data_IF_554599747174
#
_entry.id   IF_554599747174
#
_cell.length_a   1.000
_cell.length_b   1.000
_cell.length_c   1.000
_cell.angle_alpha   90.00
_cell.angle_beta   90.00
_cell.angle_gamma   90.00
#
_symmetry.space_group_name_H-M   'P 1'
#
loop_
_entity.id
_entity.type
_entity.pdbx_description
1 polymer ?
#
# COMPACT_ATOMS: atom_id res chain seq x y z
N UNK A 1 3.01 4.29 10.77
CA UNK A 1 2.86 5.92 11.62
C UNK A 1 3.88 6.44 11.53
N UNK A 2 4.19 7.51 11.36
CA UNK A 2 5.79 8.25 11.48
C UNK A 2 6.03 8.47 12.85
N UNK A 3 7.76 8.08 12.66
CA UNK A 3 8.28 8.11 13.59
C UNK A 3 9.07 10.00 14.40
N UNK A 4 8.16 10.71 13.22
CA UNK A 4 8.38 12.26 13.50
C UNK A 4 7.84 12.67 13.88
N UNK A 5 6.54 12.63 14.40
CA UNK A 5 5.68 12.90 15.42
C UNK A 5 6.22 12.66 17.30
N UNK A 6 6.89 11.51 17.47
CA UNK A 6 7.48 11.01 18.20
C UNK A 6 8.66 11.81 18.33
N UNK A 7 9.56 12.50 17.69
CA UNK A 7 10.69 13.35 17.52
C UNK A 7 9.88 14.71 18.23
N UNK A 8 9.25 15.54 17.50
CA UNK A 8 8.70 16.90 17.93
C UNK A 8 7.98 17.00 18.82
N UNK A 9 6.98 15.57 19.50
CA UNK A 9 5.68 16.03 20.55
C UNK A 9 6.47 16.39 21.79
N UNK A 10 6.01 17.14 22.94
CA UNK A 10 6.61 17.71 23.78
C UNK A 10 6.14 16.26 24.95
N UNK A 11 5.05 16.31 24.81
CA UNK A 11 4.66 15.12 25.90
C UNK A 11 3.96 13.63 24.91
N UNK A 12 3.99 12.69 25.42
CA UNK A 12 3.62 11.15 24.92
C UNK A 12 2.93 10.46 25.59
N UNK A 13 1.99 10.25 25.06
CA UNK A 13 0.68 9.13 25.41
C UNK A 13 0.83 7.87 24.48
N UNK A 14 1.39 6.87 25.27
CA UNK A 14 1.45 5.25 24.47
C UNK A 14 -0.19 4.79 24.70
N UNK A 15 -0.46 4.83 23.94
CA UNK A 15 -1.41 3.25 23.57
C UNK A 15 -0.91 1.82 23.89
N UNK A 16 -0.64 1.11 25.21
CA UNK A 16 -0.20 -0.68 24.94
C UNK A 16 -1.54 -1.26 24.97
N UNK A 17 -1.76 -1.98 23.82
CA UNK A 17 -2.90 -2.50 22.57
C UNK A 17 -2.42 -3.70 23.10
N UNK A 18 -3.02 -4.77 23.85
CA UNK A 18 -2.72 -6.42 24.08
C UNK A 18 -3.38 -6.85 23.17
N UNK A 19 -4.41 -6.33 22.80
CA UNK A 19 -4.82 -7.28 20.71
C UNK A 19 -3.78 -7.38 20.29
N UNK A 20 -2.18 -6.48 19.88
CA UNK A 20 -1.30 -6.56 18.97
C UNK A 20 -0.09 -7.41 19.91
N UNK A 21 0.07 -9.00 19.30
CA UNK A 21 1.18 -9.37 20.08
C UNK A 21 2.57 -8.96 19.78
N UNK A 22 3.17 -9.19 21.02
CA UNK A 22 4.61 -8.81 21.06
C UNK A 22 5.45 -9.23 19.95
N UNK A 23 5.21 -10.78 19.30
CA UNK A 23 5.48 -10.91 18.35
C UNK A 23 5.63 -10.31 17.10
N UNK A 24 5.21 -9.31 16.46
CA UNK A 24 5.15 -8.14 15.46
C UNK A 24 6.12 -7.32 15.86
N UNK A 25 6.98 -7.81 16.76
CA UNK A 25 8.36 -7.01 16.89
C UNK A 25 9.39 -7.23 15.59
N UNK A 26 9.90 -6.38 14.83
CA UNK A 26 10.68 -6.35 13.55
C UNK A 26 9.80 -6.70 12.41
N UNK A 27 8.54 -6.62 12.50
CA UNK A 27 7.54 -6.22 10.78
C UNK A 27 8.47 -4.76 10.86
N UNK A 28 8.58 -3.73 11.86
CA UNK A 28 8.65 -2.68 10.89
C UNK A 28 9.98 -2.54 10.71
N UNK A 29 10.42 -1.37 9.87
CA UNK A 29 11.88 -0.96 9.70
C UNK A 29 11.75 0.75 9.61
N UNK A 30 11.97 0.79 10.91
CA UNK A 30 11.61 3.01 11.26
C UNK A 30 12.97 3.32 10.51
N UNK A 31 13.33 4.12 9.98
CA UNK A 31 14.27 5.37 9.22
C UNK A 31 13.58 6.48 9.36
N UNK A 32 14.48 7.08 9.71
CA UNK A 32 13.90 8.78 9.63
C UNK A 32 15.11 9.72 9.07
N UNK A 33 14.97 10.24 7.42
CA UNK A 33 15.92 10.46 6.88
C UNK A 33 16.36 12.15 8.02
N UNK A 34 17.74 12.01 7.99
CA UNK A 34 18.05 13.54 8.24
C UNK A 34 17.60 14.81 6.95
N UNK A 35 17.04 15.73 7.75
CA UNK A 35 16.50 16.27 7.11
C UNK A 35 17.88 17.68 6.41
N UNK A 36 17.19 17.97 4.55
CA UNK A 36 18.31 18.78 3.86
C UNK A 36 19.87 18.04 3.39
N UNK A 37 20.03 17.17 3.89
CA UNK A 37 21.56 16.73 3.85
C UNK A 37 21.79 16.33 2.30
N UNK A 38 21.51 16.17 1.50
CA UNK A 38 21.19 15.54 0.23
C UNK A 38 22.01 13.77 0.19
N UNK A 39 21.54 13.24 0.97
CA UNK A 39 22.05 11.94 1.01
C UNK A 39 21.14 10.78 0.47
N UNK A 40 21.09 10.25 -0.08
CA UNK A 40 20.25 8.73 -0.32
C UNK A 40 19.55 8.13 0.39
N UNK A 41 18.44 7.65 -0.07
CA UNK A 41 17.89 6.36 1.38
C UNK A 41 18.39 5.61 0.39
N UNK A 42 19.03 4.47 1.30
CA UNK A 42 19.77 3.12 0.64
C UNK A 42 18.91 2.45 0.38
N UNK A 43 17.41 2.16 0.21
CA UNK A 43 16.99 1.09 -0.53
C UNK A 43 17.00 0.96 -2.06
N UNK A 44 17.43 0.00 -2.16
CA UNK A 44 17.67 -0.55 -4.03
C UNK A 44 16.77 -1.82 -3.95
N UNK A 45 16.08 -2.74 -2.77
CA UNK A 45 15.62 -4.07 -3.43
C UNK A 45 14.15 -3.90 -1.82
N UNK A 46 12.90 -4.17 -2.39
CA UNK A 46 11.42 -4.04 -1.66
C UNK A 46 11.98 -4.65 -0.04
N UNK A 47 12.54 -5.18 0.05
CA UNK A 47 13.39 -6.02 1.50
C UNK A 47 14.49 -5.52 2.09
N UNK A 48 15.07 -4.76 1.59
CA UNK A 48 16.10 -4.01 1.97
C UNK A 48 15.36 -2.90 3.65
N UNK A 49 16.59 -3.44 4.55
CA UNK A 49 16.12 -2.98 6.06
C UNK A 49 17.28 -1.84 6.44
N UNK A 50 16.93 -1.13 6.55
CA UNK A 50 17.78 0.56 6.71
C UNK A 50 17.46 1.15 8.05
N UNK A 51 16.24 0.85 8.71
CA UNK A 51 16.33 1.33 10.26
C UNK A 51 16.62 0.66 11.18
N UNK A 52 15.68 0.97 12.37
CA UNK A 52 15.28 -0.02 13.36
C UNK A 52 13.98 -0.87 13.68
N UNK A 53 14.01 -1.95 14.34
CA UNK A 53 12.33 -2.76 14.34
C UNK A 53 11.37 -1.69 15.35
N UNK A 54 11.91 -0.49 15.84
CA UNK A 54 11.27 0.00 17.07
C UNK A 54 11.34 1.97 17.09
N UNK A 55 10.41 2.73 17.51
CA UNK A 55 10.93 3.96 17.36
C UNK A 55 12.01 4.30 19.16
N UNK A 56 12.84 5.32 19.02
CA UNK A 56 13.25 5.35 20.62
C UNK A 56 12.94 7.17 20.61
N UNK A 57 12.05 7.01 22.32
CA UNK A 57 11.84 8.42 23.00
C UNK A 57 12.41 8.71 24.00
N UNK A 58 12.34 9.63 24.68
CA UNK A 58 13.20 10.29 25.87
C UNK A 58 11.88 9.94 26.78
N UNK A 59 12.27 8.60 27.89
CA UNK A 59 11.00 8.37 28.73
C UNK A 59 10.62 9.33 29.33
N UNK A 60 11.30 10.43 29.63
CA UNK A 60 10.91 11.30 30.69
C UNK A 60 9.66 12.12 29.36
N UNK A 61 9.60 12.15 28.75
CA UNK A 61 8.29 12.77 27.55
C UNK A 61 7.28 11.82 27.62
N UNK A 62 7.54 10.37 28.08
CA UNK A 62 6.40 9.81 28.69
C UNK A 62 5.34 10.12 29.39
N UNK A 63 4.26 10.88 29.59
CA UNK A 63 3.11 11.55 30.23
C UNK A 63 2.35 10.20 30.98
N UNK A 64 1.70 9.41 30.20
CA UNK A 64 1.04 8.36 30.30
C UNK A 64 0.98 7.09 29.49
N UNK A 65 0.74 5.95 29.93
CA UNK A 65 0.34 4.62 29.42
C UNK A 65 -0.82 4.30 29.57
N UNK A 66 -1.27 4.01 28.24
CA UNK A 66 -2.96 3.57 28.67
C UNK A 66 -2.99 2.47 27.94
N UNK A 67 -3.77 1.33 28.91
CA UNK A 67 -3.36 -0.47 28.32
C UNK A 67 -5.05 -0.29 28.22
N UNK A 68 -5.10 -0.85 26.54
CA UNK A 68 -6.29 -1.35 26.39
C UNK A 68 -6.31 -3.12 25.43
N UNK A 69 -7.12 -3.26 24.80
CA UNK A 69 -7.32 -4.59 24.43
C UNK A 69 -8.40 -4.05 23.05
N UNK A 70 -7.83 -3.98 21.87
CA UNK A 70 -9.24 -4.20 20.98
C UNK A 70 -8.09 -3.97 19.56
N UNK A 71 -8.97 -4.80 19.03
CA UNK A 71 -8.73 -4.68 17.31
C UNK A 71 -8.62 -3.65 16.31
N UNK A 72 -8.12 -3.62 15.51
CA UNK A 72 -8.78 -2.40 14.59
C UNK A 72 -9.52 -2.30 13.81
N UNK A 73 -10.63 -1.82 13.90
CA UNK A 73 -11.58 -1.40 12.98
C UNK A 73 -11.52 -1.17 11.54
N UNK A 74 -11.89 -2.33 10.22
CA UNK A 74 -11.85 -1.87 9.49
C UNK A 74 -13.65 -2.34 8.74
N UNK A 75 -13.95 -1.94 7.40
CA UNK A 75 -15.15 -2.42 6.75
C UNK A 75 -14.45 -3.35 5.97
N UNK A 76 -15.36 -4.32 5.93
CA UNK A 76 -14.93 -5.45 5.19
C UNK A 76 -15.23 -5.22 3.72
N UNK A 77 -13.98 -5.55 2.74
CA UNK A 77 -13.67 -5.55 1.23
C UNK A 77 -15.07 -5.96 0.46
N UNK A 78 -15.55 -5.14 -0.17
CA UNK A 78 -16.21 -5.77 -1.07
C UNK A 78 -15.68 -6.33 -2.03
N UNK A 79 -16.10 -7.45 -2.95
CA UNK A 79 -15.62 -8.88 -3.77
C UNK A 79 -15.65 -7.68 -4.92
N UNK A 80 -14.70 -8.23 -5.80
CA UNK A 80 -14.22 -7.48 -7.09
C UNK A 80 -15.30 -7.93 -8.10
N UNK A 81 -15.97 -7.11 -8.43
CA UNK A 81 -17.44 -7.59 -9.74
C UNK A 81 -16.59 -7.35 -11.26
N UNK A 82 -17.32 -7.98 -11.87
CA UNK A 82 -17.31 -8.19 -13.61
C UNK A 82 -16.77 -7.25 -13.87
N UNK A 83 -16.83 -5.97 -13.83
CA UNK A 83 -16.12 -4.84 -14.03
C UNK A 83 -15.13 -4.60 -13.76
N UNK A 84 -14.99 -4.68 -12.23
CA UNK A 84 -13.35 -4.65 -12.11
C UNK A 84 -12.59 -6.09 -12.65
N UNK A 85 -12.58 -7.44 -12.90
CA UNK A 85 -11.98 -8.26 -13.41
C UNK A 85 -11.54 -8.21 -15.00
N UNK A 86 -12.88 -7.76 -15.55
CA UNK A 86 -12.59 -6.78 -16.72
C UNK A 86 -10.82 -6.35 -16.70
N UNK A 87 -11.06 -5.21 -16.24
CA UNK A 87 -10.08 -3.77 -16.00
C UNK A 87 -8.92 -4.77 -15.46
N UNK A 88 -9.21 -5.79 -14.54
CA UNK A 88 -7.64 -6.73 -14.21
C UNK A 88 -7.27 -7.03 -15.33
N UNK A 89 -7.67 -7.94 -16.23
CA UNK A 89 -7.62 -8.26 -17.12
C UNK A 89 -6.69 -7.18 -18.44
N UNK A 90 -7.46 -6.66 -18.57
CA UNK A 90 -6.63 -5.61 -20.00
C UNK A 90 -5.58 -5.67 -18.92
N UNK A 91 -5.65 -5.11 -17.77
CA UNK A 91 -4.58 -4.11 -17.32
C UNK A 91 -2.79 -5.71 -17.11
N UNK A 92 -3.59 -6.97 -16.94
CA UNK A 92 -2.43 -7.48 -17.07
C UNK A 92 -1.89 -8.41 -18.37
N UNK A 93 -3.02 -8.00 -19.13
CA UNK A 93 -2.35 -8.45 -20.89
C UNK A 93 -1.71 -7.15 -21.61
N UNK A 94 -1.73 -6.34 -20.45
CA UNK A 94 -0.60 -5.20 -21.37
C UNK A 94 0.50 -5.21 -20.56
N UNK A 95 0.61 -5.10 -19.43
CA UNK A 95 1.79 -6.08 -18.48
C UNK A 95 2.05 -6.93 -19.37
N UNK A 96 2.07 -7.97 -19.96
CA UNK A 96 3.06 -8.99 -20.15
C UNK A 96 3.03 -9.01 -21.90
N UNK A 97 2.05 -8.04 -22.21
CA UNK A 97 2.63 -8.05 -23.35
C UNK A 97 4.10 -6.98 -23.56
N UNK A 98 3.52 -5.66 -22.66
CA UNK A 98 5.12 -4.91 -22.21
C UNK A 98 6.31 -5.99 -22.35
N UNK A 99 6.11 -6.98 -21.34
CA UNK A 99 7.23 -8.26 -21.54
C UNK A 99 7.54 -8.69 -22.24
N UNK A 100 6.78 -9.12 -23.04
CA UNK A 100 7.00 -9.89 -24.23
C UNK A 100 8.12 -9.05 -25.26
N UNK A 101 7.72 -7.98 -25.66
CA UNK A 101 8.58 -6.71 -25.98
C UNK A 101 9.83 -6.30 -25.37
N UNK A 102 10.25 -6.95 -24.64
CA UNK A 102 11.02 -6.41 -23.53
C UNK A 102 11.35 -4.71 -22.81
N UNK A 103 9.98 -4.19 -22.94
CA UNK A 103 9.95 -2.37 -22.01
C UNK A 103 9.71 -2.80 -20.65
N UNK A 104 9.12 -4.20 -20.11
CA UNK A 104 9.41 -4.58 -18.77
C UNK A 104 9.94 -5.68 -18.79
N UNK A 105 11.13 -5.72 -18.00
CA UNK A 105 11.71 -6.81 -17.91
C UNK A 105 11.16 -8.11 -17.26
N UNK A 106 11.48 -9.22 -17.66
CA UNK A 106 11.07 -10.99 -17.68
C UNK A 106 10.49 -11.07 -16.01
N UNK A 107 11.25 -10.19 -15.18
CA UNK A 107 11.56 -10.45 -13.38
C UNK A 107 10.04 -9.86 -12.91
N UNK A 108 9.86 -8.97 -14.10
CA UNK A 108 8.76 -7.74 -13.64
C UNK A 108 9.17 -6.89 -12.61
N UNK A 109 8.99 -5.54 -12.72
CA UNK A 109 8.95 -4.69 -11.21
C UNK A 109 8.12 -4.72 -10.75
N UNK A 110 8.63 -4.45 -9.37
CA UNK A 110 7.79 -4.10 -8.28
C UNK A 110 6.13 -3.32 -8.86
N UNK A 111 5.00 -3.84 -7.76
CA UNK A 111 3.67 -3.74 -7.84
C UNK A 111 3.60 -2.29 -6.69
N UNK A 112 3.07 -1.82 -7.01
CA UNK A 112 2.01 -0.34 -6.06
C UNK A 112 0.98 -0.67 -6.50
N UNK A 113 -0.65 -0.87 -5.42
CA UNK A 113 -1.45 -1.13 -5.71
C UNK A 113 -2.58 0.20 -4.73
N UNK A 114 -3.44 0.62 -5.46
CA UNK A 114 -4.45 1.75 -4.65
C UNK A 114 -5.01 0.91 -3.48
N UNK A 115 -5.83 1.31 -3.12
CA UNK A 115 -7.22 0.88 -2.17
C UNK A 115 -8.68 0.89 -3.66
N UNK A 116 -9.21 -0.35 -3.39
CA UNK A 116 -10.31 -0.83 -4.20
C UNK A 116 -10.64 -1.85 -4.71
N UNK A 117 -11.63 -2.12 -5.12
CA UNK A 117 -12.27 -3.21 -5.78
C UNK A 117 -11.45 -3.48 -6.88
N UNK A 118 -11.23 -2.49 -8.06
CA UNK A 118 -10.04 -3.39 -8.99
C UNK A 118 -8.60 -3.17 -8.62
N UNK A 119 -8.48 -2.65 -7.71
CA UNK A 119 -7.10 -3.04 -6.94
C UNK A 119 -7.03 -4.44 -6.84
N UNK A 120 -7.45 -4.52 -6.14
CA UNK A 120 -8.02 -5.69 -4.99
C UNK A 120 -8.03 -7.15 -6.48
N UNK A 121 -8.90 -6.63 -7.71
CA UNK A 121 -9.42 -7.64 -8.73
C UNK A 121 -7.97 -7.63 -9.53
N UNK A 122 -6.86 -6.82 -9.53
CA UNK A 122 -5.57 -7.15 -10.15
C UNK A 122 -4.90 -8.29 -9.06
N UNK A 123 -4.92 -8.20 -7.73
CA UNK A 123 -4.33 -8.81 -7.39
C UNK A 123 -4.50 -10.18 -7.29
N UNK A 124 -6.19 -10.52 -7.20
CA UNK A 124 -6.77 -11.63 -7.28
C UNK A 124 -6.23 -12.28 -8.77
N UNK A 125 -6.57 -11.71 -9.57
CA UNK A 125 -6.12 -12.64 -11.11
C UNK A 125 -4.38 -12.54 -11.28
N UNK A 126 -3.78 -11.86 -11.06
CA UNK A 126 -2.54 -12.52 -10.78
C UNK A 126 -2.11 -13.70 -9.87
N UNK A 127 -2.54 -13.96 -8.79
CA UNK A 127 -2.95 -14.78 -7.84
C UNK A 127 -3.59 -15.96 -8.95
N UNK A 128 -4.10 -16.37 -9.76
CA UNK A 128 -4.41 -17.13 -10.79
C UNK A 128 -3.82 -17.36 -11.92
N UNK A 129 -3.48 -16.45 -12.44
CA UNK A 129 -2.84 -16.35 -13.63
C UNK A 129 -1.42 -17.08 -13.91
N UNK A 130 -1.18 -18.23 -14.30
CA UNK A 130 0.30 -18.93 -14.41
C UNK A 130 1.06 -17.94 -15.37
N UNK A 131 0.91 -17.41 -16.32
CA UNK A 131 1.94 -16.79 -16.54
C UNK A 131 2.69 -15.55 -15.47
N UNK A 132 2.29 -14.95 -14.58
CA UNK A 132 2.88 -14.70 -13.19
C UNK A 132 3.90 -15.99 -12.51
N UNK A 133 4.73 -15.79 -12.35
CA UNK A 133 5.68 -16.59 -11.45
C UNK A 133 5.68 -16.15 -10.34
N UNK A 134 6.29 -14.78 -10.16
CA UNK A 134 6.92 -14.25 -8.57
C UNK A 134 6.39 -12.53 -8.90
N UNK A 135 5.89 -12.06 -7.73
CA UNK A 135 5.20 -10.39 -7.56
C UNK A 135 6.44 -9.95 -6.60
N UNK A 136 6.58 -8.47 -6.44
CA UNK A 136 7.18 -7.80 -5.63
C UNK A 136 6.37 -6.90 -5.42
N UNK A 137 6.05 -6.42 -4.27
CA UNK A 137 4.68 -5.54 -3.64
C UNK A 137 5.67 -4.03 -3.37
N UNK A 138 5.81 -2.71 -3.77
CA UNK A 138 6.23 -1.63 -2.79
C UNK A 138 5.01 -0.52 -2.83
N UNK A 139 4.34 -0.70 -2.02
CA UNK A 139 2.64 -0.08 -1.52
C UNK A 139 2.56 0.85 -0.64
N UNK A 140 1.40 1.67 -0.06
CA UNK A 140 0.94 2.51 1.22
C UNK A 140 0.46 1.63 1.65
N UNK A 141 -0.21 0.79 1.48
CA UNK A 141 -1.60 -0.05 2.01
C UNK A 141 -1.39 -1.46 1.25
N UNK A 142 -1.40 -2.61 2.48
CA UNK A 142 -1.73 -4.28 2.25
C UNK A 142 -3.15 -4.35 2.60
N UNK A 143 -4.33 -5.06 1.68
CA UNK A 143 -5.61 -5.30 2.17
C UNK A 143 -5.66 -6.92 1.75
N UNK A 144 -6.79 -7.75 2.35
CA UNK A 144 -7.21 -8.97 2.32
C UNK A 144 -6.52 -9.72 0.71
N UNK A 145 -6.58 -9.07 -0.44
CA UNK A 145 -6.25 -9.60 -1.48
C UNK A 145 -4.77 -10.17 -1.58
N UNK A 146 -3.65 -9.92 -0.59
CA UNK A 146 -2.45 -10.38 -0.54
C UNK A 146 -2.42 -11.95 -0.14
N UNK A 147 -3.65 -11.82 0.61
CA UNK A 147 -3.40 -13.24 0.91
C UNK A 147 -3.56 -14.72 0.15
N UNK A 148 -4.50 -14.10 -1.25
CA UNK A 148 -4.61 -15.18 -2.65
C UNK A 148 -3.19 -15.02 -3.02
N UNK A 149 -2.44 -14.20 -3.38
CA UNK A 149 -1.05 -14.04 -3.47
C UNK A 149 0.20 -14.75 -2.77
N UNK A 150 -0.17 -14.77 -1.36
CA UNK A 150 0.66 -15.99 -0.40
C UNK A 150 0.04 -16.92 -0.53
N UNK A 151 -0.82 -17.48 -0.89
CA UNK A 151 -1.47 -18.88 -1.07
C UNK A 151 -1.17 -19.20 -2.39
N UNK A 152 -1.28 -18.00 -3.53
CA UNK A 152 -0.92 -18.86 -5.00
C UNK A 152 0.66 -18.89 -4.62
N UNK A 153 1.46 -18.80 -3.79
CA UNK A 153 3.27 -18.36 -3.70
C UNK A 153 3.62 -17.51 -4.69
N UNK A 154 2.92 -16.22 -5.15
CA UNK A 154 3.30 -15.85 -6.26
C UNK A 154 4.05 -14.56 -5.73
N UNK A 155 3.15 -14.27 -4.41
CA UNK A 155 4.08 -13.29 -3.65
C UNK A 155 5.78 -13.54 -2.73
N UNK A 156 6.83 -12.70 -3.48
CA UNK A 156 7.58 -13.24 -2.63
C UNK A 156 8.20 -11.96 -1.85
N UNK A 157 7.52 -10.92 -1.69
CA UNK A 157 8.12 -9.92 -0.65
C UNK A 157 7.24 -8.35 -0.89
N UNK A 158 6.85 -7.93 0.15
CA UNK A 158 6.04 -6.65 0.41
C UNK A 158 6.22 -5.68 1.43
N UNK A 159 7.17 -4.80 0.80
CA UNK A 159 6.93 -3.37 1.56
C UNK A 159 5.69 -2.57 1.35
N UNK A 160 5.49 -2.30 2.75
CA UNK A 160 4.23 -1.45 3.28
C UNK A 160 4.72 0.19 4.53
N UNK A 161 3.57 0.91 4.49
CA UNK A 161 3.64 1.15 5.57
C UNK A 161 2.12 0.96 6.60
N UNK A 162 0.83 -0.14 6.19
CA UNK A 162 0.20 -0.06 6.56
C UNK A 162 -0.44 -1.22 6.16
N UNK A 163 -0.97 -2.11 7.21
CA UNK A 163 -1.71 -3.24 6.80
C UNK A 163 -3.52 -3.00 7.50
N UNK A 164 -4.53 -3.37 6.12
CA UNK A 164 -5.86 -2.86 6.67
C UNK A 164 -6.78 -4.04 5.93
N UNK A 165 -6.49 -4.97 6.97
CA UNK A 165 -7.61 -6.17 6.85
C UNK A 165 -8.87 -6.44 7.53
N UNK A 166 -9.69 -7.05 6.74
CA UNK A 166 -10.81 -7.52 7.16
C UNK A 166 -10.82 -8.18 8.62
N UNK A 167 -12.16 -8.29 9.86
CA UNK A 167 -11.80 -8.90 10.84
C UNK A 167 -11.55 -10.56 10.68
N UNK A 168 -11.95 -11.20 9.41
CA UNK A 168 -11.00 -12.15 9.54
C UNK A 168 -9.62 -12.04 8.94
N UNK A 169 -9.33 -11.23 7.62
CA UNK A 169 -7.79 -10.88 7.24
C UNK A 169 -6.96 -10.88 8.86
N UNK A 170 -7.73 -9.71 9.78
CA UNK A 170 -6.90 -9.78 10.70
C UNK A 170 -6.52 -11.07 12.05
N UNK A 171 -7.54 -11.52 11.83
CA UNK A 171 -7.54 -13.23 12.35
C UNK A 171 -6.85 -14.51 11.80
N UNK A 172 -6.57 -14.19 10.43
CA UNK A 172 -5.55 -14.63 10.10
C UNK A 172 -4.08 -14.62 9.92
N UNK A 173 -4.14 -13.06 9.62
CA UNK A 173 -2.69 -12.26 9.75
C UNK A 173 -1.73 -12.77 11.43
N UNK A 174 -3.02 -12.56 12.52
CA UNK A 174 -2.08 -12.64 13.73
C UNK A 174 -2.15 -14.27 13.85
N UNK A 175 -2.65 -15.45 13.46
CA UNK A 175 -2.28 -16.46 13.37
C UNK A 175 -1.35 -16.92 12.61
N UNK A 176 -1.16 -16.99 11.55
CA UNK A 176 0.21 -16.90 10.84
C UNK A 176 1.62 -16.19 11.09
N UNK A 177 1.18 -15.17 11.94
CA UNK A 177 2.10 -14.01 12.08
C UNK A 177 3.87 -14.42 12.03
N UNK A 178 4.34 -15.46 12.29
CA UNK A 178 5.72 -15.33 12.92
C UNK A 178 5.78 -16.11 10.98
N UNK A 179 5.28 -16.68 10.00
CA UNK A 179 5.24 -17.00 8.76
C UNK A 179 5.07 -15.94 7.73
N UNK A 180 4.32 -15.00 8.16
CA UNK A 180 4.33 -14.02 7.01
C UNK A 180 5.06 -13.01 7.81
N UNK A 181 5.78 -12.29 8.79
CA UNK A 181 6.90 -11.29 9.27
C UNK A 181 7.87 -11.85 8.37
N UNK A 182 8.08 -12.56 7.36
CA UNK A 182 9.01 -13.03 6.44
C UNK A 182 9.04 -12.70 5.23
N UNK A 183 7.93 -12.23 5.16
CA UNK A 183 7.18 -11.78 3.94
C UNK A 183 6.66 -10.02 3.80
N UNK A 184 6.98 -9.41 5.12
CA UNK A 184 6.12 -7.96 4.92
C UNK A 184 7.17 -7.40 5.59
N UNK A 185 7.57 -5.86 5.31
CA UNK A 185 8.12 -4.64 6.51
C UNK A 185 7.48 -3.61 6.10
N UNK A 186 6.98 -3.26 7.53
CA UNK A 186 6.48 -1.85 7.65
C UNK A 186 7.66 -0.86 7.40
N UNK A 187 7.15 0.13 6.79
CA UNK A 187 7.95 1.09 6.68
C UNK A 187 7.29 2.16 7.22
N UNK A 188 7.79 3.45 7.45
CA UNK A 188 6.96 5.45 8.00
C UNK A 188 7.04 5.34 6.34
N UNK A 189 5.52 6.25 6.53
CA UNK A 189 4.98 6.45 5.06
C UNK A 189 6.15 7.36 4.36
N UNK A 190 6.79 8.36 5.12
CA UNK A 190 7.90 9.23 4.36
C UNK A 190 9.05 8.26 3.66
N UNK A 191 8.77 6.64 3.84
CA UNK A 191 9.63 5.93 3.08
C UNK A 191 9.19 5.57 1.79
N UNK A 192 8.05 4.51 2.41
CA UNK A 192 7.29 3.94 1.54
C UNK A 192 6.69 4.71 0.25
N UNK A 193 6.84 6.05 0.38
CA UNK A 193 6.17 7.19 -0.54
C UNK A 193 7.36 8.06 -1.19
N UNK A 194 8.44 7.52 -0.68
CA UNK A 194 9.62 8.30 -1.22
C UNK A 194 9.65 8.56 -2.46
N UNK A 195 9.19 9.68 -2.99
CA UNK A 195 10.29 9.87 -4.48
C UNK A 195 10.91 9.09 -4.87
N UNK A 196 12.10 9.36 -4.35
CA UNK A 196 13.36 9.07 -4.57
C UNK A 196 13.71 7.62 -4.56
N UNK A 197 12.92 6.68 -3.92
CA UNK A 197 12.93 5.30 -3.86
C UNK A 197 11.85 4.25 -4.60
N UNK A 198 10.92 5.35 -4.85
CA UNK A 198 9.33 4.91 -5.94
C UNK A 198 10.48 4.79 -7.35
N UNK A 199 10.93 5.83 -7.58
CA UNK A 199 12.02 6.13 -8.80
C UNK A 199 12.64 5.30 -9.01
N UNK A 200 13.85 5.23 -7.95
CA UNK A 200 14.93 4.08 -8.03
C UNK A 200 14.32 2.55 -8.65
N UNK A 201 13.12 2.09 -7.59
CA UNK A 201 12.66 0.86 -8.38
C UNK A 201 12.33 0.46 -9.09
N UNK A 202 11.65 1.59 -9.75
CA UNK A 202 11.17 1.84 -11.12
C UNK A 202 9.29 1.19 -11.33
N UNK A 203 8.73 1.55 -10.18
CA UNK A 203 7.21 1.02 -9.83
C UNK A 203 6.27 0.94 -11.16
N UNK A 204 5.87 0.22 -11.28
CA UNK A 204 4.28 -0.45 -11.74
C UNK A 204 3.25 0.22 -10.85
N UNK A 205 2.45 1.43 -11.37
CA UNK A 205 1.68 1.79 -10.24
C UNK A 205 0.53 2.11 -10.74
N UNK A 206 -0.78 1.54 -10.01
CA UNK A 206 -1.91 1.23 -10.11
C UNK A 206 -3.02 2.13 -9.30
N UNK A 207 -3.53 2.88 -9.79
CA UNK A 207 -4.48 3.95 -8.69
C UNK A 207 -6.06 4.06 -9.22
N UNK A 208 -6.93 4.09 -8.49
CA UNK A 208 -8.51 4.20 -8.75
C UNK A 208 -8.43 6.03 -9.38
N UNK A 209 -9.63 6.57 -9.95
CA UNK A 209 -9.41 7.60 -10.38
C UNK A 209 -11.23 7.71 -10.31
N UNK A 210 -11.56 8.74 -9.73
CA UNK A 210 -13.36 9.13 -9.34
C UNK A 210 -13.74 9.54 -10.99
N UNK A 211 -12.64 10.11 -11.58
CA UNK A 211 -13.33 10.75 -13.00
C UNK A 211 -11.36 10.67 -13.96
N UNK A 212 -11.71 11.20 -15.06
CA UNK A 212 -11.03 11.11 -16.15
C UNK A 212 -11.11 12.30 -17.62
N UNK A 213 -10.71 12.90 -18.10
CA UNK A 213 -11.09 13.43 -18.94
C UNK A 213 -10.44 13.43 -20.73
N UNK A 214 -10.54 13.42 -21.49
CA UNK A 214 -10.63 13.30 -22.89
C UNK A 214 -9.06 13.48 -23.08
N UNK A 215 -8.10 14.11 -22.33
CA UNK A 215 -6.70 14.72 -22.68
C UNK A 215 -5.97 14.14 -21.05
N UNK A 216 -6.71 13.33 -20.90
CA UNK A 216 -5.69 11.86 -19.53
C UNK A 216 -5.36 12.95 -18.39
N UNK A 217 -6.12 13.80 -17.96
CA UNK A 217 -6.26 14.07 -16.43
C UNK A 217 -7.17 13.63 -15.82
N UNK A 218 -6.45 13.68 -14.52
CA UNK A 218 -7.03 12.57 -13.36
C UNK A 218 -7.83 13.16 -12.33
N UNK A 219 -9.16 13.14 -11.85
CA UNK A 219 -9.55 13.80 -10.60
C UNK A 219 -9.57 12.36 -9.86
N UNK A 220 -9.30 12.59 -8.07
CA UNK A 220 -8.90 11.46 -7.05
C UNK A 220 -9.66 11.79 -5.97
N UNK A 221 -10.26 13.19 -5.62
CA UNK A 221 -10.45 13.63 -4.73
C UNK A 221 -11.77 14.43 -4.54
N UNK A 222 -12.15 15.17 -5.90
CA UNK A 222 -13.34 15.85 -5.96
C UNK A 222 -14.48 15.46 -6.49
N UNK A 223 -15.82 15.07 -6.14
CA UNK A 223 -17.25 14.99 -6.98
C UNK A 223 -17.56 16.01 -7.01
N UNK A 224 -17.56 16.50 -8.78
CA UNK A 224 -18.36 17.39 -9.39
C UNK A 224 -17.52 18.85 -9.13
N UNK A 225 -16.21 18.76 -8.97
CA UNK A 225 -15.03 19.36 -8.43
C UNK A 225 -15.52 20.24 -6.82
N UNK A 226 -16.05 19.68 -6.34
CA UNK A 226 -16.18 20.69 -4.82
C UNK A 226 -16.81 19.57 -3.63
N UNK A 227 -17.11 18.16 -4.02
CA UNK A 227 -17.35 16.92 -2.57
C UNK A 227 -16.42 16.60 -2.83
N UNK A 228 -15.56 16.64 -1.18
CA UNK A 228 -14.52 15.96 -1.08
C UNK A 228 -14.68 14.17 -1.03
N UNK A 229 -14.28 13.41 -1.20
CA UNK A 229 -14.03 12.59 -0.76
C UNK A 229 -13.21 12.14 0.10
N UNK A 230 -12.08 11.17 -0.24
CA UNK A 230 -10.94 11.23 0.94
C UNK A 230 -10.45 12.10 1.01
N UNK A 231 -9.25 12.41 -0.21
CA UNK A 231 -8.29 13.56 -0.34
C UNK A 231 -7.20 12.42 -1.43
N UNK A 232 -5.73 13.31 -1.68
CA UNK A 232 -5.49 12.80 -2.60
C UNK A 232 -4.72 11.43 -2.40
N UNK A 233 -4.20 11.47 -0.78
CA UNK A 233 -3.40 10.30 -0.55
C UNK A 233 -2.09 10.58 -1.02
N UNK A 234 -1.39 8.99 -1.22
CA UNK A 234 -0.49 8.80 -1.99
C UNK A 234 -0.12 8.70 -3.17
N UNK A 235 -1.39 8.99 -4.06
CA UNK A 235 -1.62 8.66 -5.65
C UNK A 235 -0.92 9.72 -6.37
N UNK A 236 -0.27 11.01 -5.91
CA UNK A 236 0.43 11.89 -5.82
C UNK A 236 1.82 11.60 -6.15
N UNK A 237 2.36 10.44 -5.40
CA UNK A 237 3.84 10.44 -4.91
C UNK A 237 4.30 8.98 -5.98
N UNK A 238 3.14 8.33 -5.90
CA UNK A 238 3.25 7.33 -6.93
C UNK A 238 3.11 7.39 -8.75
N UNK A 239 2.20 8.17 -8.66
CA UNK A 239 1.87 8.78 -9.92
C UNK A 239 2.45 9.24 -10.70
N UNK A 240 3.28 10.31 -10.22
CA UNK A 240 4.68 11.08 -10.45
C UNK A 240 6.07 10.79 -10.60
N UNK A 241 6.33 9.00 -9.48
CA UNK A 241 7.78 8.74 -9.96
C UNK A 241 7.67 7.63 -10.29
N UNK A 242 6.37 6.86 -10.88
CA UNK A 242 6.94 5.39 -11.38
C UNK A 242 7.49 5.26 -12.56
N UNK A 243 7.36 4.17 -12.58
CA UNK A 243 7.97 3.49 -14.22
C UNK A 243 7.04 3.55 -14.97
N UNK A 244 5.55 3.02 -14.47
CA UNK A 244 4.47 3.15 -15.58
C UNK A 244 3.17 3.57 -14.44
N UNK A 245 2.40 4.34 -14.60
CA UNK A 245 1.30 4.49 -13.89
C UNK A 245 0.37 3.66 -14.98
N UNK A 246 -0.65 3.14 -14.10
CA UNK A 246 -1.86 2.90 -14.84
C UNK A 246 -3.14 3.28 -13.48
N UNK A 247 -3.91 4.37 -14.44
CA UNK A 247 -5.32 4.85 -13.82
C UNK A 247 -6.30 3.76 -14.31
N UNK A 248 -7.14 3.20 -13.30
CA UNK A 248 -8.44 2.22 -12.90
C UNK A 248 -9.62 3.71 -12.86
N UNK A 249 -10.59 3.31 -13.79
CA UNK A 249 -11.87 3.82 -13.78
C UNK A 249 -12.93 3.57 -14.48
N UNK A 250 -13.86 3.13 -13.38
CA UNK A 250 -15.12 2.07 -14.51
C UNK A 250 -16.13 3.32 -15.33
N UNK A 251 -16.29 2.67 -16.42
CA UNK A 251 -16.76 3.18 -17.34
C UNK A 251 -18.16 4.27 -17.58
N UNK A 252 -18.94 4.06 -16.21
CA UNK A 252 -20.25 4.72 -15.81
C UNK A 252 -19.84 4.78 -14.32
N UNK A 253 -20.61 5.43 -14.08
CA UNK A 253 -20.93 5.70 -12.46
C UNK A 253 -22.26 6.22 -12.21
N UNK A 254 -23.53 5.89 -11.20
CA UNK A 254 -24.30 5.91 -11.31
C UNK A 254 -24.39 7.66 -10.21
N UNK A 255 -24.61 8.20 -10.45
CA UNK A 255 -25.08 9.88 -9.59
C UNK A 255 -26.14 10.22 -9.42
N UNK A 256 -26.57 10.15 -8.11
CA UNK A 256 -27.74 10.49 -7.54
C UNK A 256 -27.96 11.69 -7.13
N UNK A 257 -28.61 11.97 -7.75
CA UNK A 257 -28.69 14.12 -8.02
C UNK A 257 -29.35 14.08 -6.52
N UNK A 258 -29.86 13.07 -5.59
CA UNK A 258 -30.35 13.40 -4.12
C UNK A 258 -30.06 13.70 -3.26
N UNK A 259 -28.93 13.10 -3.34
CA UNK A 259 -27.55 12.98 -1.99
C UNK A 259 -27.15 14.39 -2.01
N UNK A 260 -27.46 15.49 -2.91
CA UNK A 260 -26.46 16.96 -2.67
C UNK A 260 -27.32 18.05 -2.32
N UNK A 261 -28.93 17.99 -2.11
CA UNK A 261 -29.73 18.98 -1.37
C UNK A 261 -29.98 18.88 -0.16
#
# INVERSE_FOLDING_TARGET
>A
MSGTYLSLAKDIYIELNEAHPLDMKGLHDIYLPELHTGRPINIDYVDDRIGTPYVRVNPERIKGIVLTNKFDSSKGFKEPDEASFKIANHILDFILHEVEHGRIPKGLLPFQSGVGNVANAVLACIAKDNRFKSIEMYTEVIQDSIFDLLDSGKLRFASTTALTFSPEGQTRFFKELNELKSKFILRPMEISNNPEVIRRMGLITMNTALEADIYGNVNSTHVLGSSMMNGIGDSGDFKRNKYISIVMVTGCAIFNRSSYQ
#
